data_IF_378372039796
#
_entry.id   IF_378372039796
#
_cell.length_a   1.000
_cell.length_b   1.000
_cell.length_c   1.000
_cell.angle_alpha   90.00
_cell.angle_beta   90.00
_cell.angle_gamma   90.00
#
_symmetry.space_group_name_H-M   'P 1'
#
loop_
_entity.id
_entity.type
_entity.pdbx_description
1 polymer ?
#
# COMPACT_ATOMS: atom_id res chain seq x y z
N UNK A 1 -22.36 -4.59 31.44
CA UNK A 1 -22.55 -4.49 30.64
C UNK A 1 -21.63 -5.15 29.42
N UNK A 2 -21.75 -5.83 28.38
CA UNK A 2 -21.41 -6.97 27.81
C UNK A 2 -20.85 -6.35 26.62
N UNK A 3 -19.31 -7.02 26.20
CA UNK A 3 -18.85 -6.32 24.97
C UNK A 3 -19.63 -7.54 23.71
N UNK A 4 -20.27 -6.36 22.82
CA UNK A 4 -20.60 -7.29 21.60
C UNK A 4 -19.39 -7.86 20.78
N UNK A 5 -19.29 -8.98 20.56
CA UNK A 5 -18.49 -9.63 19.90
C UNK A 5 -19.50 -9.30 18.48
N UNK A 6 -18.44 -9.10 17.33
CA UNK A 6 -18.69 -9.14 16.61
C UNK A 6 -18.52 -10.25 15.31
N UNK A 7 -19.40 -11.10 15.06
CA UNK A 7 -19.10 -12.75 14.78
C UNK A 7 -17.84 -12.46 13.14
N UNK A 8 -16.68 -12.81 13.45
CA UNK A 8 -15.90 -12.90 11.98
C UNK A 8 -16.50 -14.09 11.47
N UNK A 9 -16.71 -13.98 10.03
CA UNK A 9 -17.46 -15.28 9.41
C UNK A 9 -15.78 -16.08 9.02
N UNK A 10 -16.15 -17.19 9.21
CA UNK A 10 -15.26 -18.22 9.65
C UNK A 10 -15.43 -19.00 7.95
N UNK A 11 -14.83 -18.20 6.97
CA UNK A 11 -15.15 -18.37 5.71
C UNK A 11 -13.52 -18.68 4.84
N UNK A 12 -12.73 -19.64 4.52
CA UNK A 12 -11.95 -19.18 3.47
C UNK A 12 -11.45 -18.63 2.08
N UNK A 13 -10.81 -17.39 3.27
CA UNK A 13 -10.96 -16.05 1.86
C UNK A 13 -9.63 -16.39 0.93
N UNK A 14 -10.06 -16.65 -0.18
CA UNK A 14 -8.73 -17.04 -1.15
C UNK A 14 -8.14 -15.62 -1.59
N UNK A 15 -7.19 -15.13 -1.64
CA UNK A 15 -6.05 -14.35 -2.40
C UNK A 15 -6.51 -14.12 -3.83
N UNK A 16 -6.97 -13.09 -4.20
CA UNK A 16 -7.06 -12.86 -5.53
C UNK A 16 -5.81 -12.48 -6.54
N UNK A 17 -5.81 -12.47 -7.54
CA UNK A 17 -4.05 -11.65 -7.88
C UNK A 17 -4.20 -10.20 -7.50
N UNK A 18 -3.11 -9.79 -6.87
CA UNK A 18 -2.54 -8.51 -6.35
C UNK A 18 -2.97 -7.67 -7.49
N UNK A 19 -3.42 -6.12 -6.95
CA UNK A 19 -3.43 -5.31 -7.98
C UNK A 19 -2.50 -4.06 -7.89
N UNK A 20 -1.88 -3.81 -8.67
CA UNK A 20 -0.64 -2.55 -8.59
C UNK A 20 -1.65 -1.20 -8.12
N UNK A 21 -0.96 -0.54 -7.22
CA UNK A 21 -1.60 0.69 -6.48
C UNK A 21 -0.74 1.81 -7.34
N UNK A 22 0.09 2.03 -7.39
CA UNK A 22 1.44 2.54 -7.84
C UNK A 22 2.45 1.87 -8.55
N UNK A 23 3.05 2.41 -10.08
CA UNK A 23 4.13 1.82 -10.15
C UNK A 23 5.05 2.64 -11.15
N UNK A 24 5.89 2.36 -12.16
CA UNK A 24 6.48 3.25 -12.44
C UNK A 24 7.88 3.66 -12.16
N UNK A 25 8.57 2.52 -10.63
CA UNK A 25 9.93 3.04 -10.37
C UNK A 25 10.83 2.25 -10.90
N UNK A 26 10.02 1.31 -11.97
CA UNK A 26 11.26 0.62 -12.79
C UNK A 26 10.91 0.51 -13.74
N UNK A 27 12.02 1.33 -14.96
CA UNK A 27 12.01 1.45 -16.44
C UNK A 27 11.94 -0.01 -16.88
N UNK A 28 11.21 0.29 -18.39
CA UNK A 28 11.04 -0.90 -19.21
C UNK A 28 12.63 -2.20 -19.58
N UNK A 29 13.66 -0.85 -19.22
CA UNK A 29 14.76 -1.72 -19.35
C UNK A 29 15.38 -2.56 -17.75
N UNK A 30 14.37 -2.52 -16.94
CA UNK A 30 15.27 -2.82 -15.19
C UNK A 30 15.68 -1.74 -14.73
N UNK A 31 16.07 -0.85 -15.30
CA UNK A 31 16.71 0.28 -14.51
C UNK A 31 15.82 0.91 -14.09
N UNK A 32 16.31 1.20 -12.15
CA UNK A 32 15.76 1.63 -11.58
C UNK A 32 15.55 3.08 -10.94
N UNK A 33 14.80 3.88 -10.69
CA UNK A 33 14.88 5.60 -10.03
C UNK A 33 14.67 5.71 -8.45
N UNK A 34 13.75 4.58 -8.19
CA UNK A 34 13.63 4.28 -6.98
C UNK A 34 12.92 2.98 -6.41
N UNK A 35 12.80 2.99 -4.99
CA UNK A 35 12.93 1.29 -4.70
C UNK A 35 12.33 1.63 -3.51
N UNK A 36 11.05 1.40 -3.52
CA UNK A 36 9.81 1.22 -2.51
C UNK A 36 10.06 0.29 -1.22
N UNK A 37 10.16 0.28 -0.54
CA UNK A 37 10.03 -0.55 0.95
C UNK A 37 9.08 -0.84 1.77
N UNK A 38 8.48 -0.30 2.17
CA UNK A 38 6.68 0.14 2.95
C UNK A 38 6.16 1.35 2.98
N UNK A 39 4.64 1.09 2.93
CA UNK A 39 3.48 1.79 3.22
C UNK A 39 2.85 1.72 3.99
N UNK A 40 2.46 2.60 4.87
CA UNK A 40 1.54 3.05 5.82
C UNK A 40 0.57 4.12 5.51
N UNK A 41 -1.04 3.52 6.31
CA UNK A 41 -2.13 4.49 5.45
C UNK A 41 -1.90 5.14 6.76
N UNK A 42 -2.35 6.97 6.48
CA UNK A 42 -2.36 7.86 7.22
C UNK A 42 -3.33 8.89 7.75
N UNK A 43 -3.46 9.17 8.79
CA UNK A 43 -4.81 9.35 9.19
C UNK A 43 -5.54 10.47 8.87
N UNK A 44 -4.74 11.53 7.31
CA UNK A 44 -5.39 12.14 6.56
C UNK A 44 -5.73 11.16 4.99
N UNK A 45 -5.83 9.98 5.38
CA UNK A 45 -6.40 9.23 4.54
C UNK A 45 -5.81 9.00 2.93
N UNK A 46 -4.14 9.23 3.48
CA UNK A 46 -3.13 9.00 2.06
C UNK A 46 -2.91 7.77 2.59
N UNK A 47 -1.69 7.50 1.80
CA UNK A 47 -0.83 6.30 1.78
C UNK A 47 0.61 7.06 1.54
N UNK A 48 1.76 6.87 2.60
CA UNK A 48 2.85 7.17 2.62
C UNK A 48 3.76 6.08 2.38
N UNK A 49 4.35 6.24 1.11
CA UNK A 49 5.27 5.31 0.93
C UNK A 49 6.98 5.38 0.93
N UNK A 50 7.82 4.91 1.70
CA UNK A 50 8.94 5.06 1.97
C UNK A 50 10.05 4.48 0.72
N UNK A 51 10.97 5.78 0.08
CA UNK A 51 11.63 5.09 -1.05
C UNK A 51 13.38 5.23 -0.06
N UNK A 52 14.01 3.84 -0.36
CA UNK A 52 15.81 4.39 0.51
C UNK A 52 16.33 4.56 -0.74
N UNK A 53 16.33 4.59 -1.82
CA UNK A 53 17.23 4.73 -2.72
C UNK A 53 17.44 6.32 -3.25
N UNK A 54 16.05 6.74 -3.28
CA UNK A 54 15.65 8.27 -3.34
C UNK A 54 15.37 9.28 -2.34
N UNK A 55 15.98 8.38 -1.05
CA UNK A 55 15.77 9.44 0.52
C UNK A 55 14.29 9.95 0.62
N UNK A 56 13.20 9.70 0.33
CA UNK A 56 11.86 9.97 -0.41
C UNK A 56 10.77 9.13 0.75
N UNK A 57 9.62 10.27 0.92
CA UNK A 57 8.49 9.23 1.68
C UNK A 57 7.33 9.91 0.47
N UNK A 58 6.88 9.32 -0.55
CA UNK A 58 5.87 9.58 -1.14
C UNK A 58 4.48 9.94 -0.28
N UNK A 59 3.73 10.95 -0.76
CA UNK A 59 2.61 10.99 0.01
C UNK A 59 0.75 10.31 -1.48
N UNK A 60 0.38 9.49 -1.39
CA UNK A 60 -0.54 8.65 -2.39
C UNK A 60 -1.67 8.94 -2.34
N UNK A 61 -2.65 10.11 -2.44
CA UNK A 61 -3.97 10.43 -2.86
C UNK A 61 -4.87 9.70 -3.75
N UNK A 62 -6.17 9.96 -3.67
CA UNK A 62 -6.72 9.35 -4.56
C UNK A 62 -7.26 10.95 -5.56
N UNK A 63 -7.40 10.53 -6.87
CA UNK A 63 -6.87 11.90 -8.03
C UNK A 63 -8.59 12.65 -8.05
N UNK A 64 -8.55 13.62 -7.85
CA UNK A 64 -9.78 14.68 -8.17
C UNK A 64 -10.51 13.88 -9.56
#
# INVERSE_FOLDING_TARGET
>A
MPISLRSIRSGVRTLTAPQALVTGFQNADGTRWGRSVDAIPGPDGAIYLSDDAAGLVYRLTPAC
#
